data_IF_904256618168
#
_entry.id   IF_904256618168
#
_cell.length_a   1.000
_cell.length_b   1.000
_cell.length_c   1.000
_cell.angle_alpha   90.00
_cell.angle_beta   90.00
_cell.angle_gamma   90.00
#
_symmetry.space_group_name_H-M   'P 1'
#
loop_
_entity.id
_entity.type
_entity.pdbx_description
1 polymer ?
#
# COMPACT_ATOMS: atom_id res chain seq x y z
N UNK A 1 -18.97 -2.95 14.85
CA UNK A 1 -18.03 -3.39 15.71
C UNK A 1 -16.83 -2.62 15.64
N UNK A 2 -16.22 -2.26 16.91
CA UNK A 2 -15.08 -1.89 16.78
C UNK A 2 -13.83 -2.50 17.67
N UNK A 3 -12.34 -2.03 17.42
CA UNK A 3 -11.17 -3.05 17.97
C UNK A 3 -10.61 -1.90 19.52
N UNK A 4 -10.57 -2.49 20.30
CA UNK A 4 -10.10 -1.73 21.43
C UNK A 4 -8.95 -1.98 21.65
N UNK A 5 -8.11 -1.27 22.56
CA UNK A 5 -6.38 -1.27 22.97
C UNK A 5 -7.35 -1.31 24.60
N UNK A 6 -6.93 -2.31 25.28
CA UNK A 6 -7.13 -1.68 26.85
C UNK A 6 -5.77 -2.15 27.82
N UNK A 7 -5.71 -1.37 28.40
CA UNK A 7 -4.42 -1.54 29.12
C UNK A 7 -5.37 -1.59 30.49
N UNK A 8 -5.21 -2.53 31.36
CA UNK A 8 -5.71 -3.15 32.70
C UNK A 8 -4.82 -3.42 33.86
N UNK A 9 -5.20 -3.30 35.07
CA UNK A 9 -4.23 -4.46 35.77
C UNK A 9 -3.92 -3.54 37.24
N UNK A 10 -3.65 -4.63 38.44
CA UNK A 10 -3.13 -3.52 39.29
C UNK A 10 -1.70 -4.06 40.15
N UNK A 11 -1.56 -3.03 40.46
CA UNK A 11 0.27 -3.09 40.89
C UNK A 11 1.03 -3.54 39.78
N UNK A 12 2.32 -4.34 39.87
CA UNK A 12 3.04 -4.63 39.15
C UNK A 12 2.22 -6.33 37.86
N UNK A 13 0.99 -5.99 37.98
CA UNK A 13 0.42 -7.09 36.75
C UNK A 13 -0.64 -6.11 36.32
N UNK A 14 0.24 -5.51 34.92
CA UNK A 14 -0.65 -4.89 33.77
C UNK A 14 -0.68 -5.60 32.47
N UNK A 15 -1.76 -5.59 32.06
CA UNK A 15 -2.10 -6.50 30.67
C UNK A 15 -2.17 -5.50 30.14
N UNK A 16 -1.36 -5.95 28.84
CA UNK A 16 -1.93 -4.71 27.36
C UNK A 16 -2.34 -5.61 26.22
N UNK A 17 -3.78 -5.31 25.99
CA UNK A 17 -4.79 -6.40 25.05
C UNK A 17 -5.37 -5.48 23.85
N UNK A 18 -5.78 -6.34 22.75
CA UNK A 18 -6.29 -5.71 21.64
C UNK A 18 -7.86 -6.75 21.46
N UNK A 19 -9.04 -5.95 21.63
CA UNK A 19 -9.84 -7.14 21.41
C UNK A 19 -10.70 -6.45 20.22
N UNK A 20 -10.83 -7.51 19.04
CA UNK A 20 -11.30 -7.14 17.81
C UNK A 20 -12.52 -7.21 17.67
N UNK A 21 -13.69 -6.71 17.10
CA UNK A 21 -15.04 -6.85 16.56
C UNK A 21 -16.15 -7.03 18.13
N UNK A 22 -15.72 -6.26 18.91
CA UNK A 22 -16.25 -5.68 20.30
C UNK A 22 -16.75 -4.30 20.50
N UNK A 23 -17.94 -4.26 21.38
CA UNK A 23 -18.61 -3.03 21.95
C UNK A 23 -18.05 -2.84 23.96
N UNK A 24 -18.13 -1.82 23.83
CA UNK A 24 -17.33 -1.83 25.13
C UNK A 24 -18.77 -0.85 25.93
N UNK A 25 -19.23 -1.51 26.96
CA UNK A 25 -19.78 -0.63 28.06
C UNK A 25 -19.54 -0.57 29.48
N UNK A 26 -19.83 0.21 30.07
CA UNK A 26 -19.83 1.06 31.23
C UNK A 26 -20.74 0.80 32.06
N UNK A 27 -20.96 -0.19 33.02
CA UNK A 27 -21.93 0.03 34.19
C UNK A 27 -21.54 -1.20 35.02
N UNK A 28 -21.97 0.25 36.31
CA UNK A 28 -21.57 -0.48 38.09
C UNK A 28 -20.31 -0.18 38.22
N UNK A 29 -19.39 0.66 37.37
CA UNK A 29 -18.19 0.66 38.04
C UNK A 29 -17.21 -0.41 37.24
N UNK A 30 -17.72 -1.24 36.30
CA UNK A 30 -16.88 -1.91 35.61
C UNK A 30 -17.01 -1.68 34.39
N UNK A 31 -15.84 -1.68 33.29
CA UNK A 31 -15.87 -2.09 31.67
C UNK A 31 -15.75 -3.30 31.80
N UNK A 32 -16.84 -3.62 30.93
CA UNK A 32 -17.50 -4.66 30.18
C UNK A 32 -17.43 -4.86 28.60
N UNK A 33 -15.89 -5.91 28.21
CA UNK A 33 -16.34 -6.06 26.46
C UNK A 33 -17.35 -7.21 25.91
N UNK A 34 -17.87 -7.24 24.94
CA UNK A 34 -18.74 -8.08 24.95
C UNK A 34 -18.62 -8.19 23.14
N UNK A 35 -18.65 -9.85 23.00
CA UNK A 35 -18.48 -9.79 21.06
C UNK A 35 -19.62 -10.56 21.20
N UNK A 36 -20.15 -10.56 19.88
CA UNK A 36 -21.50 -11.37 19.23
C UNK A 36 -22.86 -11.05 20.37
N UNK A 37 -22.70 -10.22 21.60
CA UNK A 37 -23.70 -10.14 22.38
C UNK A 37 -23.11 -10.75 23.64
N UNK A 38 -22.21 -11.63 23.78
CA UNK A 38 -21.71 -12.35 24.98
C UNK A 38 -20.66 -11.19 25.58
N UNK A 39 -20.36 -11.29 27.17
CA UNK A 39 -19.12 -10.91 27.70
C UNK A 39 -18.11 -11.79 27.74
N UNK A 40 -16.96 -10.91 27.31
CA UNK A 40 -16.01 -12.03 26.89
C UNK A 40 -14.84 -11.18 28.13
N UNK A 41 -14.91 -10.19 28.51
CA UNK A 41 -13.85 -9.74 29.36
C UNK A 41 -14.85 -8.30 30.75
N UNK A 42 -14.13 -8.41 31.48
CA UNK A 42 -14.88 -7.71 32.63
C UNK A 42 -14.35 -7.02 33.37
N UNK A 43 -13.40 -6.12 33.82
CA UNK A 43 -12.61 -5.09 34.46
C UNK A 43 -13.24 -3.99 35.29
N UNK A 44 -12.69 -3.58 36.82
CA UNK A 44 -12.97 -3.16 37.59
C UNK A 44 -12.67 -1.64 36.57
N UNK A 45 -13.69 -0.53 36.51
CA UNK A 45 -13.05 0.69 36.08
C UNK A 45 -11.61 1.59 36.76
N UNK A 46 -11.54 1.57 38.00
CA UNK A 46 -10.36 1.53 38.88
C UNK A 46 -9.30 0.82 38.10
N UNK A 47 -9.11 0.27 37.56
CA UNK A 47 -7.86 -0.96 37.10
C UNK A 47 -7.47 -0.73 35.79
N UNK A 48 -8.60 -0.34 34.78
CA UNK A 48 -8.71 0.60 33.65
C UNK A 48 -7.62 1.19 33.79
N UNK A 49 -6.19 1.33 33.29
CA UNK A 49 -5.31 2.49 32.53
C UNK A 49 -5.52 3.38 31.50
N UNK A 50 -5.82 2.84 30.62
CA UNK A 50 -6.53 3.37 29.30
C UNK A 50 -7.38 2.06 28.65
N UNK A 51 -8.29 3.04 28.04
CA UNK A 51 -9.23 2.23 26.62
C UNK A 51 -9.55 3.00 25.66
N UNK A 52 -8.90 2.63 24.41
CA UNK A 52 -8.66 3.62 23.46
C UNK A 52 -9.41 2.78 22.39
N UNK A 53 -10.39 3.25 21.87
CA UNK A 53 -10.44 2.80 20.62
C UNK A 53 -9.79 2.91 19.35
N UNK A 54 -9.17 2.15 18.98
CA UNK A 54 -8.62 2.04 17.39
C UNK A 54 -9.33 1.63 16.28
N UNK A 55 -9.44 2.78 15.80
CA UNK A 55 -10.22 2.80 14.26
C UNK A 55 -9.10 2.05 13.30
N UNK A 56 -9.05 0.65 12.97
CA UNK A 56 -8.54 0.38 11.96
C UNK A 56 -8.59 0.60 10.91
N UNK A 57 -8.60 2.16 10.16
CA UNK A 57 -9.08 2.79 9.29
C UNK A 57 -7.88 2.31 7.99
N UNK A 58 -8.52 1.04 7.38
CA UNK A 58 -7.48 0.61 6.56
C UNK A 58 -6.79 1.21 5.61
N UNK A 59 -5.29 1.26 5.46
CA UNK A 59 -4.57 1.81 5.01
C UNK A 59 -4.31 1.85 3.45
N UNK A 60 -5.28 2.93 2.76
CA UNK A 60 -5.43 2.54 1.48
C UNK A 60 -4.10 3.27 0.27
N UNK A 61 -3.93 2.47 -1.04
CA UNK A 61 -2.86 2.75 -1.52
C UNK A 61 -3.00 4.41 -2.18
N UNK A 62 -3.63 5.14 -1.91
CA UNK A 62 -3.90 6.52 -2.03
C UNK A 62 -3.18 7.39 -0.91
N UNK A 63 -2.73 6.66 0.44
CA UNK A 63 -2.24 7.46 1.14
C UNK A 63 -0.31 7.03 1.39
N UNK A 64 -0.01 5.91 0.17
CA UNK A 64 1.10 5.22 0.06
C UNK A 64 2.06 5.88 -0.96
N UNK A 65 0.88 5.81 -2.06
CA UNK A 65 1.30 5.96 -3.66
C UNK A 65 2.20 7.26 -3.75
N UNK A 66 2.62 7.88 -4.31
CA UNK A 66 3.89 8.91 -4.51
C UNK A 66 3.44 9.67 -6.34
N UNK A 67 2.33 10.63 -5.65
CA UNK A 67 2.29 11.61 -6.86
C UNK A 67 3.22 12.56 -7.09
N UNK A 68 3.21 13.35 -7.77
CA UNK A 68 3.19 13.28 -9.09
C UNK A 68 3.46 12.13 -10.09
N UNK A 69 2.73 11.53 -10.56
CA UNK A 69 3.77 9.93 -11.62
C UNK A 69 4.77 10.63 -12.66
N UNK A 70 5.91 10.09 -12.48
CA UNK A 70 6.64 10.36 -13.69
C UNK A 70 6.33 9.62 -14.56
N UNK A 71 5.86 9.78 -15.76
CA UNK A 71 5.46 8.85 -16.97
C UNK A 71 6.31 9.51 -18.04
N UNK A 72 6.55 7.94 -18.78
CA UNK A 72 6.80 8.59 -20.37
C UNK A 72 6.31 7.96 -21.64
N UNK A 73 5.89 8.20 -22.75
CA UNK A 73 5.23 8.24 -23.40
C UNK A 73 6.30 6.92 -24.32
N UNK A 74 4.99 5.86 -25.05
CA UNK A 74 5.90 4.89 -25.57
C UNK A 74 6.41 4.84 -27.03
N UNK A 75 6.88 5.97 -27.58
CA UNK A 75 7.68 6.43 -28.39
C UNK A 75 9.27 6.70 -28.05
N UNK A 76 9.18 7.21 -26.74
CA UNK A 76 10.59 7.63 -26.23
C UNK A 76 11.85 6.42 -26.10
N UNK A 77 13.03 7.01 -26.28
CA UNK A 77 13.90 6.32 -26.21
C UNK A 77 13.72 5.70 -24.78
N UNK A 78 14.95 4.41 -25.03
CA UNK A 78 14.99 4.00 -23.57
C UNK A 78 16.05 4.55 -22.97
N UNK A 79 16.61 4.99 -23.07
CA UNK A 79 17.69 6.05 -22.51
C UNK A 79 16.67 6.93 -21.97
N UNK A 80 15.91 7.83 -22.51
CA UNK A 80 15.15 8.25 -21.77
C UNK A 80 13.90 7.88 -20.44
N UNK A 81 13.87 6.85 -20.67
CA UNK A 81 13.38 5.96 -19.41
C UNK A 81 14.23 5.96 -18.71
N UNK A 82 15.66 5.27 -18.53
CA UNK A 82 16.73 5.04 -17.46
C UNK A 82 17.50 6.48 -16.83
N UNK A 83 17.38 7.83 -17.58
CA UNK A 83 17.66 9.00 -16.87
C UNK A 83 16.14 9.60 -16.43
N UNK A 84 15.26 9.04 -16.28
CA UNK A 84 14.12 9.70 -15.60
C UNK A 84 13.99 8.76 -14.45
N UNK A 85 13.93 7.22 -14.65
CA UNK A 85 13.90 6.58 -13.47
C UNK A 85 15.11 6.88 -12.42
N UNK A 86 16.42 7.16 -13.13
CA UNK A 86 17.44 7.90 -12.05
C UNK A 86 17.25 9.43 -11.66
N UNK A 87 16.69 10.18 -12.47
CA UNK A 87 16.11 12.00 -11.64
C UNK A 87 15.17 11.38 -10.79
N UNK A 88 14.14 10.51 -10.63
CA UNK A 88 13.18 10.54 -9.77
C UNK A 88 13.94 10.09 -8.40
N UNK A 89 15.05 8.80 -8.76
CA UNK A 89 15.26 7.56 -7.90
C UNK A 89 14.06 6.64 -7.48
N UNK A 90 14.16 6.38 -8.84
CA UNK A 90 12.47 5.27 -9.41
C UNK A 90 13.59 4.13 -10.10
N UNK A 91 13.00 2.68 -9.63
CA UNK A 91 13.67 1.48 -10.44
C UNK A 91 12.22 1.25 -11.83
N UNK A 92 11.38 2.22 -11.69
CA UNK A 92 10.29 1.81 -12.56
C UNK A 92 9.97 2.82 -12.93
N UNK A 93 9.02 3.26 -14.00
CA UNK A 93 8.54 3.97 -14.97
C UNK A 93 6.95 3.68 -15.43
N UNK A 94 5.43 4.36 -15.57
CA UNK A 94 4.56 4.36 -16.13
C UNK A 94 4.63 4.71 -17.84
N UNK A 95 4.30 3.81 -18.39
CA UNK A 95 4.38 4.55 -20.21
C UNK A 95 3.21 4.49 -20.68
N UNK A 96 2.95 5.85 -20.82
CA UNK A 96 1.56 6.46 -20.99
C UNK A 96 1.49 6.50 -22.96
N UNK A 97 0.12 6.09 -23.05
CA UNK A 97 -0.73 6.43 -24.38
C UNK A 97 -0.02 7.59 -25.00
N UNK A 98 -0.66 8.84 -24.34
CA UNK A 98 -0.07 9.84 -24.35
C UNK A 98 -0.44 10.71 -23.01
N UNK A 99 0.02 12.01 -22.87
CA UNK A 99 0.50 13.09 -22.08
C UNK A 99 -1.22 13.33 -21.34
N UNK A 100 -2.24 13.60 -22.38
CA UNK A 100 -3.58 13.98 -22.16
C UNK A 100 -4.39 13.28 -21.47
N UNK A 101 -3.97 12.14 -22.32
CA UNK A 101 -5.21 10.75 -21.77
C UNK A 101 -4.81 10.15 -20.19
N UNK A 102 -3.59 10.01 -20.06
CA UNK A 102 -2.73 9.42 -18.73
C UNK A 102 -2.73 8.26 -18.77
N UNK A 103 -3.16 7.17 -19.63
CA UNK A 103 -3.91 5.98 -19.69
C UNK A 103 -2.88 4.95 -19.69
N UNK A 104 -2.48 4.45 -18.49
CA UNK A 104 -1.40 3.02 -18.63
C UNK A 104 -1.37 2.26 -19.72
N UNK A 105 -0.31 2.21 -20.29
CA UNK A 105 -0.20 0.79 -21.56
C UNK A 105 0.93 0.28 -21.40
N UNK A 106 1.56 0.40 -20.25
CA UNK A 106 3.05 -0.64 -20.10
C UNK A 106 3.47 -0.30 -18.42
N UNK A 107 4.37 -0.71 -17.90
CA UNK A 107 5.39 -0.69 -17.03
C UNK A 107 6.74 -0.74 -17.92
N UNK A 108 7.55 0.31 -17.08
CA UNK A 108 9.11 -0.15 -17.65
C UNK A 108 9.80 -0.03 -16.24
N UNK A 109 11.02 -0.91 -16.29
CA UNK A 109 11.63 -0.97 -15.24
C UNK A 109 13.14 -1.65 -15.50
N UNK A 110 14.03 -1.05 -14.56
CA UNK A 110 15.44 -1.05 -14.76
C UNK A 110 15.96 -2.41 -15.34
N UNK A 111 15.29 -3.37 -15.20
CA UNK A 111 15.19 -5.29 -15.72
C UNK A 111 14.92 -5.00 -16.63
N UNK A 112 14.14 -4.42 -17.53
CA UNK A 112 13.54 -4.12 -18.76
C UNK A 112 15.25 -3.54 -19.96
N UNK A 113 15.65 -2.54 -18.93
CA UNK A 113 16.44 -1.61 -19.19
C UNK A 113 18.20 -2.64 -19.44
N UNK A 114 18.19 -3.29 -18.32
CA UNK A 114 19.36 -4.18 -18.43
C UNK A 114 18.96 -5.36 -19.37
N UNK A 115 17.96 -6.18 -19.21
CA UNK A 115 18.26 -6.77 -20.71
C UNK A 115 18.23 -6.77 -22.10
N UNK A 116 17.48 -5.07 -22.20
CA UNK A 116 17.85 -4.61 -23.43
C UNK A 116 19.24 -4.48 -23.89
N UNK A 117 20.29 -4.04 -23.02
CA UNK A 117 21.78 -3.85 -22.86
C UNK A 117 22.58 -5.38 -22.94
N UNK A 118 22.19 -6.41 -22.07
CA UNK A 118 22.33 -7.68 -22.23
C UNK A 118 21.94 -8.24 -24.07
N UNK A 119 21.04 -7.54 -24.15
CA UNK A 119 20.84 -8.55 -25.29
C UNK A 119 21.72 -7.63 -26.28
N UNK A 120 22.50 -6.64 -26.47
CA UNK A 120 23.29 -5.82 -27.38
C UNK A 120 22.99 -4.88 -27.72
N UNK A 121 21.29 -4.57 -27.48
CA UNK A 121 20.83 -3.16 -28.12
C UNK A 121 21.39 -1.85 -27.09
N UNK A 122 21.66 -0.61 -28.25
CA UNK A 122 21.65 0.30 -27.72
C UNK A 122 20.55 1.08 -26.95
N UNK A 123 20.53 1.76 -25.97
CA UNK A 123 19.14 2.12 -25.22
C UNK A 123 19.03 3.69 -26.02
N UNK A 124 20.35 4.56 -26.80
CA UNK A 124 19.40 5.43 -27.62
C UNK A 124 19.05 5.49 -29.21
N UNK A 125 19.23 4.35 -28.91
CA UNK A 125 19.00 3.58 -30.37
C UNK A 125 17.11 3.03 -30.67
N UNK A 126 17.19 2.31 -29.48
CA UNK A 126 16.02 1.69 -29.49
C UNK A 126 14.72 2.91 -28.71
N UNK A 127 13.33 2.05 -29.24
CA UNK A 127 12.42 3.30 -28.26
C UNK A 127 11.48 1.86 -27.47
N UNK A 128 11.17 2.40 -26.37
CA UNK A 128 9.69 1.58 -25.28
C UNK A 128 9.22 1.26 -26.33
N UNK A 129 8.75 1.22 -27.35
CA UNK A 129 7.89 0.53 -27.98
C UNK A 129 8.56 -0.69 -28.82
N UNK A 130 9.65 -0.67 -28.92
CA UNK A 130 10.38 -1.90 -29.62
C UNK A 130 10.59 -2.43 -28.53
N UNK A 131 10.18 -2.61 -27.32
CA UNK A 131 10.10 -3.87 -26.41
C UNK A 131 8.85 -4.65 -26.39
N UNK A 132 9.12 -5.89 -25.95
CA UNK A 132 7.48 -6.80 -25.47
C UNK A 132 6.93 -5.84 -24.34
N UNK A 133 5.42 -5.72 -25.10
CA UNK A 133 4.63 -5.08 -24.83
C UNK A 133 3.93 -5.98 -23.51
N UNK A 134 3.32 -5.83 -22.06
CA UNK A 134 2.67 -6.56 -21.36
C UNK A 134 1.76 -5.26 -21.02
N UNK A 135 0.24 -5.83 -20.67
CA UNK A 135 -0.41 -4.95 -20.24
C UNK A 135 -0.35 -4.77 -19.07
N UNK A 136 0.11 -3.56 -18.57
CA UNK A 136 0.23 -3.05 -17.25
C UNK A 136 -1.07 -3.46 -15.99
N UNK A 137 -0.71 -4.39 -15.21
CA UNK A 137 -1.47 -4.87 -13.91
C UNK A 137 -1.78 -3.55 -12.94
N UNK A 138 -2.71 -3.02 -12.77
CA UNK A 138 -2.98 -1.73 -12.27
C UNK A 138 -4.00 -1.78 -11.09
N UNK A 139 -3.95 -0.80 -9.61
CA UNK A 139 -4.81 -0.73 -8.72
C UNK A 139 -5.50 0.60 -8.92
N UNK A 140 -6.63 0.62 -8.13
CA UNK A 140 -7.27 1.61 -7.70
C UNK A 140 -6.85 2.02 -6.73
N UNK A 141 -6.98 3.51 -6.33
CA UNK A 141 -6.47 4.56 -5.40
C UNK A 141 -7.47 4.14 -3.75
N UNK A 142 -8.34 3.80 -4.22
CA UNK A 142 -9.26 3.13 -2.80
C UNK A 142 -8.97 1.67 -2.29
N UNK A 143 -8.21 0.74 -2.83
CA UNK A 143 -7.92 -0.52 -2.40
C UNK A 143 -6.56 -0.09 -1.56
N UNK A 144 -6.89 -1.51 -0.69
CA UNK A 144 -5.87 -1.59 0.72
C UNK A 144 -4.47 -1.93 0.39
N UNK A 145 -3.62 -1.38 1.60
CA UNK A 145 -2.19 -1.68 1.03
C UNK A 145 -1.39 -3.29 1.05
N UNK A 146 -2.98 -4.10 1.86
CA UNK A 146 -3.01 -5.43 1.99
C UNK A 146 -3.29 -6.16 0.15
N UNK A 147 -4.40 -5.71 -0.10
CA UNK A 147 -5.00 -5.46 -1.70
C UNK A 147 -3.60 -5.49 -2.70
N UNK A 148 -3.05 -4.38 -2.63
CA UNK A 148 -2.25 -4.15 -3.37
C UNK A 148 -0.76 -5.29 -2.86
N UNK A 149 -0.06 -5.17 -2.03
CA UNK A 149 0.67 -5.76 -1.54
C UNK A 149 0.25 -7.60 -1.69
N UNK A 150 -0.84 -8.21 -1.72
CA UNK A 150 -0.76 -9.38 -2.37
C UNK A 150 -1.17 -9.51 -4.09
N UNK A 151 -1.31 -8.36 -4.98
CA UNK A 151 -1.79 -8.34 -6.11
C UNK A 151 -0.25 -8.46 -6.72
N UNK A 152 0.73 -7.90 -6.26
CA UNK A 152 2.38 -7.54 -6.42
C UNK A 152 2.94 -8.72 -6.07
N UNK A 153 2.98 -9.66 -5.22
CA UNK A 153 3.15 -11.27 -4.74
C UNK A 153 2.86 -11.73 -5.60
N UNK A 154 1.35 -12.34 -6.00
CA UNK A 154 0.71 -13.06 -6.67
C UNK A 154 1.36 -13.00 -8.40
N UNK A 155 0.98 -11.71 -9.10
CA UNK A 155 2.38 -11.31 -10.38
C UNK A 155 3.61 -10.91 -10.21
N UNK A 156 4.01 -11.35 -8.98
CA UNK A 156 5.51 -11.47 -9.34
C UNK A 156 6.18 -10.13 -9.96
N UNK A 157 5.61 -8.45 -9.42
CA UNK A 157 6.10 -7.66 -9.86
C UNK A 157 5.92 -6.66 -8.41
N UNK A 158 6.74 -5.82 -9.05
CA UNK A 158 6.69 -4.58 -7.33
C UNK A 158 6.16 -3.32 -7.39
N UNK A 159 5.64 -3.14 -8.74
CA UNK A 159 5.57 -1.62 -9.00
C UNK A 159 3.79 -2.32 -9.44
N UNK A 160 3.04 -1.13 -9.12
CA UNK A 160 1.65 -0.65 -9.69
C UNK A 160 1.25 0.34 -10.12
N UNK A 161 0.60 0.55 -11.07
CA UNK A 161 0.41 1.93 -11.43
C UNK A 161 -1.33 2.20 -10.83
N UNK A 162 -1.18 3.35 -10.05
CA UNK A 162 -2.35 3.31 -9.21
C UNK A 162 -3.15 4.26 -10.05
N UNK A 163 -4.59 3.94 -10.71
CA UNK A 163 -5.71 4.40 -11.71
C UNK A 163 -6.85 4.87 -10.42
N UNK A 164 -7.21 5.86 -11.19
CA UNK A 164 -8.71 6.45 -11.11
C UNK A 164 -9.59 6.99 -12.21
N UNK A 165 -10.77 5.85 -12.01
CA UNK A 165 -11.24 6.05 -13.79
C UNK A 165 -10.75 5.47 -15.39
N UNK A 166 -9.47 4.80 -15.27
CA UNK A 166 -8.49 4.34 -15.93
C UNK A 166 -7.37 5.39 -15.76
N UNK A 167 -7.91 6.49 -15.28
CA UNK A 167 -6.68 7.33 -15.60
C UNK A 167 -4.93 7.49 -14.48
N UNK A 168 -4.20 7.42 -15.14
CA UNK A 168 -2.87 6.99 -14.16
C UNK A 168 -2.93 8.23 -12.52
N UNK A 169 -3.00 8.14 -11.58
CA UNK A 169 -2.79 9.04 -10.47
C UNK A 169 -1.54 9.18 -9.70
N UNK A 170 -1.26 7.70 -9.89
CA UNK A 170 0.03 7.48 -8.84
C UNK A 170 0.67 6.33 -8.89
N UNK A 171 1.80 5.94 -8.26
CA UNK A 171 2.69 4.61 -8.25
C UNK A 171 2.43 4.37 -7.23
N UNK A 172 2.50 3.02 -6.71
CA UNK A 172 3.11 2.45 -5.39
C UNK A 172 4.11 1.19 -5.32
N UNK A 173 5.23 1.31 -5.08
CA UNK A 173 6.14 -0.17 -5.30
C UNK A 173 5.93 -0.85 -3.78
N UNK A 174 6.52 -2.50 -3.79
CA UNK A 174 6.78 -3.18 -2.62
C UNK A 174 7.10 -2.73 -1.23
N UNK A 175 7.53 -1.62 -1.11
CA UNK A 175 7.98 -0.72 -0.12
C UNK A 175 7.38 -0.41 0.53
N UNK A 176 6.49 0.39 0.12
CA UNK A 176 5.42 1.33 0.10
C UNK A 176 4.45 0.39 0.77
N UNK A 177 3.89 -0.41 0.02
CA UNK A 177 2.83 -1.37 0.51
C UNK A 177 3.41 -2.39 1.99
N UNK A 178 4.20 -2.41 1.72
CA UNK A 178 5.49 -2.78 3.70
C UNK A 178 4.78 -2.01 4.47
N UNK A 179 5.87 -0.52 3.74
CA UNK A 179 5.29 0.13 4.52
C UNK A 179 4.10 0.36 5.68
N UNK A 180 3.19 0.27 4.58
CA UNK A 180 1.66 0.57 5.10
C UNK A 180 1.48 -0.34 6.06
N UNK A 181 1.14 -1.57 5.54
CA UNK A 181 1.07 -3.18 6.52
C UNK A 181 2.01 -2.99 8.15
N UNK A 182 3.50 -2.32 8.13
CA UNK A 182 3.86 -2.72 9.10
C UNK A 182 3.39 -0.98 9.78
N UNK A 183 2.86 -0.38 9.89
CA UNK A 183 2.34 0.82 10.37
C UNK A 183 0.51 0.17 11.18
N UNK A 184 -0.06 -0.56 10.10
CA UNK A 184 -1.19 -0.87 10.14
C UNK A 184 -0.79 -2.01 11.52
N UNK A 185 0.06 -2.88 11.70
CA UNK A 185 0.60 -4.30 12.54
C UNK A 185 1.07 -3.41 14.05
N UNK A 186 1.79 -1.96 14.01
CA UNK A 186 1.89 -0.79 15.19
C UNK A 186 0.96 -0.65 15.42
N UNK A 187 -0.03 -0.10 14.60
CA UNK A 187 -1.21 0.31 15.05
C UNK A 187 -2.33 -0.95 15.88
N UNK A 188 -2.41 -2.26 15.05
CA UNK A 188 -2.79 -3.15 15.98
C UNK A 188 -2.31 -3.70 17.52
N UNK A 189 -1.00 -3.52 17.85
CA UNK A 189 -0.35 -4.17 18.76
C UNK A 189 0.42 -3.34 20.00
#
# INVERSE_FOLDING_TARGET
MATYRMVYGDGEQIAHETFADVTVEREDGWVVLFRGGDAILRVRDDHVRSLERVDERPIRVRDLMRPPVVSVERDAHLAAAAYLMRKAGDTALVVVEDEADLRPVAVITDTDIAAAVADGKDPNDIRISDLPAREPITVQSEETAAAAANLMVASRIRHLPVVDGGRLVGMVDIVDACRGLMTAAKAAG
#
